data_IF_130567257469
#
_entry.id   IF_130567257469
#
_cell.length_a   1.000
_cell.length_b   1.000
_cell.length_c   1.000
_cell.angle_alpha   90.00
_cell.angle_beta   90.00
_cell.angle_gamma   90.00
#
_symmetry.space_group_name_H-M   'P 1'
#
loop_
_entity.id
_entity.type
_entity.pdbx_description
1 polymer ?
#
# COMPACT_ATOMS: atom_id res chain seq x y z
N UNK A 1 -5.53 15.66 -14.33
CA UNK A 1 -5.77 15.31 -13.01
C UNK A 1 -6.76 13.86 -12.86
N UNK A 2 -7.46 12.62 -13.70
CA UNK A 2 -7.68 11.91 -13.27
C UNK A 2 -6.86 10.69 -12.82
N UNK A 3 -5.75 10.54 -13.77
CA UNK A 3 -4.56 9.93 -13.09
C UNK A 3 -3.90 9.53 -11.67
N UNK A 4 -4.23 10.78 -11.43
CA UNK A 4 -2.89 10.99 -10.21
C UNK A 4 -4.24 10.39 -8.92
N UNK A 5 -5.35 10.79 -9.10
CA UNK A 5 -5.82 10.42 -7.83
C UNK A 5 -6.62 9.33 -7.78
N UNK A 6 -6.38 8.42 -8.82
CA UNK A 6 -7.30 6.82 -8.91
C UNK A 6 -5.52 5.85 -8.51
N UNK A 7 -4.56 6.29 -8.91
CA UNK A 7 -3.64 6.16 -7.98
C UNK A 7 -2.99 6.29 -6.60
N UNK A 8 -3.67 7.56 -6.23
CA UNK A 8 -3.31 7.82 -4.63
C UNK A 8 -4.46 6.42 -4.31
N UNK A 9 -5.93 6.27 -4.46
CA UNK A 9 -6.57 5.48 -3.58
C UNK A 9 -6.53 4.11 -4.05
N UNK A 10 -5.91 3.53 -5.13
CA UNK A 10 -5.18 1.95 -4.82
C UNK A 10 -3.74 1.68 -3.72
N UNK A 11 -2.67 3.10 -3.98
CA UNK A 11 -2.04 2.90 -2.71
C UNK A 11 -2.51 2.46 -1.32
N UNK A 12 -3.79 3.31 -0.93
CA UNK A 12 -4.21 3.19 -0.09
C UNK A 12 -5.37 2.05 0.12
N UNK A 13 -5.69 1.67 -0.53
CA UNK A 13 -6.58 0.23 -1.02
C UNK A 13 -5.54 -0.92 -0.55
N UNK A 14 -4.30 -0.71 -1.05
CA UNK A 14 -3.30 -2.02 -0.90
C UNK A 14 -2.37 -1.68 0.41
N UNK A 15 -2.68 -1.00 0.76
CA UNK A 15 -1.78 -0.56 2.57
C UNK A 15 -2.76 -1.25 3.78
N UNK A 16 -3.88 -0.68 3.49
CA UNK A 16 -4.90 -1.25 4.18
C UNK A 16 -5.49 -2.95 3.40
N UNK A 17 -5.44 -3.23 2.85
CA UNK A 17 -5.57 -4.92 2.24
C UNK A 17 -3.77 -5.37 3.22
N UNK A 18 -2.88 -4.81 3.00
CA UNK A 18 -1.67 -5.50 3.49
C UNK A 18 -1.52 -5.70 4.97
N UNK A 19 -2.44 -4.81 5.84
CA UNK A 19 -2.85 -4.33 7.31
C UNK A 19 -3.32 -5.57 7.45
N UNK A 20 -4.61 -5.38 7.09
CA UNK A 20 -5.31 -7.02 6.92
C UNK A 20 -5.05 -8.13 7.27
N UNK A 21 -3.62 -8.20 5.70
CA UNK A 21 -3.37 -9.70 5.89
C UNK A 21 -2.15 -9.61 7.12
N UNK A 22 -1.46 -8.86 7.69
CA UNK A 22 -0.81 -9.20 9.00
C UNK A 22 -1.52 -8.99 10.23
N UNK A 23 -2.71 -9.07 10.09
CA UNK A 23 -4.20 -9.10 11.32
C UNK A 23 -4.54 -7.78 11.66
N UNK A 24 -3.19 -6.53 11.48
CA UNK A 24 -3.26 -5.28 11.64
C UNK A 24 -4.51 -4.23 11.22
N UNK A 25 -5.81 -3.89 12.13
CA UNK A 25 -6.89 -2.98 11.51
C UNK A 25 -6.13 -1.43 11.33
N UNK A 26 -6.08 -1.15 10.46
CA UNK A 26 -6.02 -0.09 9.99
C UNK A 26 -5.92 1.14 10.61
N UNK A 27 -7.34 1.53 11.77
CA UNK A 27 -7.37 1.94 12.60
C UNK A 27 -6.65 1.76 13.72
N UNK A 28 -5.94 1.01 14.37
CA UNK A 28 -5.67 0.40 15.43
C UNK A 28 -4.05 0.07 15.06
N UNK A 29 -3.51 0.05 13.94
CA UNK A 29 -2.08 -0.23 13.66
C UNK A 29 -1.17 0.83 13.86
N UNK A 30 -0.22 0.22 15.05
CA UNK A 30 1.27 0.90 15.34
C UNK A 30 1.68 2.01 14.09
N UNK A 31 2.06 2.76 14.13
CA UNK A 31 2.95 3.91 13.34
C UNK A 31 3.58 2.73 12.58
N UNK A 32 4.41 2.10 13.34
CA UNK A 32 5.50 1.40 12.91
C UNK A 32 5.16 0.41 11.86
N UNK A 33 3.77 -0.25 11.75
CA UNK A 33 3.15 -1.17 11.20
C UNK A 33 2.16 -0.67 9.83
N UNK A 34 1.80 0.82 9.41
CA UNK A 34 1.62 1.65 8.92
C UNK A 34 2.74 1.77 8.12
N UNK A 35 3.82 2.39 8.81
CA UNK A 35 5.12 2.63 7.52
C UNK A 35 5.82 1.52 7.04
N UNK A 36 5.62 0.24 7.98
CA UNK A 36 6.08 -1.16 7.21
C UNK A 36 5.00 -1.55 5.91
N UNK A 37 3.53 -1.35 6.22
CA UNK A 37 2.87 -1.57 5.49
C UNK A 37 3.03 -0.66 3.97
N UNK A 38 3.33 0.79 4.24
CA UNK A 38 3.05 1.74 3.28
C UNK A 38 4.41 1.15 2.27
N UNK A 39 5.95 0.98 3.25
CA UNK A 39 7.00 0.74 2.57
C UNK A 39 6.93 -1.01 1.27
N UNK A 40 6.03 -1.51 1.64
CA UNK A 40 5.94 -3.02 1.38
C UNK A 40 4.87 -2.67 -0.11
N UNK A 41 3.64 -1.77 0.25
CA UNK A 41 2.97 -1.23 -1.01
C UNK A 41 3.61 -0.18 -1.75
N UNK A 42 4.82 0.30 -2.07
CA UNK A 42 5.44 0.87 -2.72
C UNK A 42 6.52 -0.20 -3.15
N UNK A 43 7.28 -0.78 -3.10
CA UNK A 43 7.92 -1.71 -3.20
C UNK A 43 7.35 -2.59 -4.17
N UNK A 44 6.02 -3.40 -3.50
CA UNK A 44 4.93 -4.38 -4.59
C UNK A 44 4.53 -3.34 -5.72
N UNK A 45 4.64 -1.89 -6.15
CA UNK A 45 4.27 -1.07 -6.95
C UNK A 45 5.44 -1.28 -7.82
N UNK A 46 6.47 -1.09 -7.56
CA UNK A 46 8.55 -0.68 -8.04
C UNK A 46 8.54 -2.16 -8.64
N UNK A 47 8.18 -3.21 -7.99
CA UNK A 47 8.32 -4.73 -9.26
C UNK A 47 7.78 -4.75 -9.87
N UNK A 48 6.54 -4.55 -9.72
CA UNK A 48 4.94 -4.62 -10.61
C UNK A 48 5.63 -3.77 -11.94
N UNK A 49 5.88 -2.74 -11.66
CA UNK A 49 6.22 -1.88 -12.73
C UNK A 49 7.32 -2.06 -13.70
N UNK A 50 8.55 -2.66 -12.94
CA UNK A 50 9.77 -3.10 -13.25
C UNK A 50 9.45 -4.68 -14.43
N UNK A 51 9.10 -5.52 -13.92
CA UNK A 51 8.32 -6.80 -14.66
C UNK A 51 7.17 -6.74 -15.76
N UNK A 52 7.40 -5.25 -16.24
CA UNK A 52 5.81 -5.32 -17.32
C UNK A 52 7.02 -4.57 -18.32
N UNK A 53 8.57 -5.07 -18.67
CA UNK A 53 9.44 -4.31 -19.31
C UNK A 53 9.50 -5.79 -20.06
#
# INVERSE_FOLDING_TARGET
MSNFIVKNNERKQRQEQILKDFGQNSNTASKEAKEKAEYIAEKTMEIKRNWRV
#
